data_IF_648963476357
#
_entry.id   IF_648963476357
#
_cell.length_a   1.000
_cell.length_b   1.000
_cell.length_c   1.000
_cell.angle_alpha   90.00
_cell.angle_beta   90.00
_cell.angle_gamma   90.00
#
_symmetry.space_group_name_H-M   'P 1'
#
loop_
_entity.id
_entity.type
_entity.pdbx_description
1 polymer ?
#
# COMPACT_ATOMS: atom_id res chain seq x y z
N UNK A 1 6.52 9.93 16.70
CA UNK A 1 5.66 9.86 15.81
C UNK A 1 6.25 9.55 14.28
N UNK A 2 7.92 9.40 13.93
CA UNK A 2 7.60 8.73 13.07
C UNK A 2 7.25 6.62 13.24
N UNK A 3 7.61 6.51 13.62
CA UNK A 3 6.86 4.92 14.73
C UNK A 3 5.06 5.05 13.73
N UNK A 4 4.72 5.98 13.71
CA UNK A 4 3.27 6.33 13.81
C UNK A 4 2.88 5.82 12.33
N UNK A 5 3.82 5.90 11.38
CA UNK A 5 3.32 5.64 9.89
C UNK A 5 4.37 4.72 9.25
N UNK A 6 3.39 3.82 8.23
CA UNK A 6 4.12 3.13 7.46
C UNK A 6 4.40 3.44 6.34
N UNK A 7 5.19 2.57 5.58
CA UNK A 7 5.11 2.73 4.06
C UNK A 7 5.02 0.80 3.76
N UNK A 8 3.96 1.05 2.63
CA UNK A 8 3.65 -0.16 2.38
C UNK A 8 3.31 -0.41 1.05
N UNK A 9 4.38 -1.68 1.02
CA UNK A 9 4.53 -2.00 -0.80
C UNK A 9 3.31 -3.29 -1.28
N UNK A 10 2.75 -3.31 -2.15
CA UNK A 10 1.97 -3.91 -2.88
C UNK A 10 1.85 -3.68 -4.52
N UNK A 11 2.43 -4.69 -5.05
CA UNK A 11 2.40 -5.15 -6.53
C UNK A 11 0.88 -6.19 -7.36
N UNK A 12 0.40 -5.26 -8.61
CA UNK A 12 -0.70 -5.49 -8.82
C UNK A 12 -0.39 -6.27 -10.86
N UNK A 13 -1.06 -6.84 -11.07
CA UNK A 13 -1.31 -7.22 -12.71
C UNK A 13 -1.26 -6.23 -13.51
N UNK A 14 -1.83 -5.35 -13.55
CA UNK A 14 -1.67 -3.80 -14.41
C UNK A 14 -2.02 -2.66 -13.45
N UNK A 15 -1.90 -1.60 -14.47
CA UNK A 15 -2.36 -0.32 -13.74
C UNK A 15 -3.53 0.00 -13.44
N UNK A 16 -4.76 -0.63 -14.30
CA UNK A 16 -6.07 -0.22 -14.32
C UNK A 16 -6.62 -1.07 -13.13
N UNK A 17 -6.52 -2.33 -12.41
CA UNK A 17 -6.74 -3.02 -11.03
C UNK A 17 -5.80 -1.71 -9.98
N UNK A 18 -4.76 -1.43 -10.08
CA UNK A 18 -3.83 -0.77 -9.14
C UNK A 18 -4.52 0.58 -8.91
N UNK A 19 -5.00 1.30 -10.07
CA UNK A 19 -5.35 2.26 -9.90
C UNK A 19 -6.73 2.11 -9.27
N UNK A 20 -7.79 1.26 -9.13
CA UNK A 20 -8.80 1.08 -8.67
C UNK A 20 -8.75 0.90 -7.25
N UNK A 21 -8.21 -0.19 -6.93
CA UNK A 21 -7.97 -0.34 -5.80
C UNK A 21 -7.21 0.31 -4.82
N UNK A 22 -6.16 1.25 -5.28
CA UNK A 22 -5.62 2.46 -4.48
C UNK A 22 -6.42 3.30 -4.25
N UNK A 23 -7.09 4.08 -5.53
CA UNK A 23 -8.06 4.81 -5.19
C UNK A 23 -8.79 4.59 -4.03
N UNK A 24 -9.60 3.34 -4.18
CA UNK A 24 -10.38 2.99 -3.01
C UNK A 24 -10.30 2.83 -1.69
N UNK A 25 -8.38 2.34 -1.36
CA UNK A 25 -8.25 2.53 -0.11
C UNK A 25 -7.88 3.86 0.09
N UNK A 26 -7.54 4.95 -0.76
CA UNK A 26 -7.10 6.46 -0.36
C UNK A 26 -8.97 7.11 0.45
N UNK A 27 -9.50 7.09 -0.49
CA UNK A 27 -10.94 7.45 -0.51
C UNK A 27 -11.69 6.66 0.67
N UNK A 28 -11.31 5.93 1.15
CA UNK A 28 -11.91 4.90 2.59
C UNK A 28 -10.52 5.43 4.02
N UNK A 29 -9.78 6.35 3.31
CA UNK A 29 -8.86 6.66 4.38
C UNK A 29 -8.20 5.21 5.03
N UNK A 30 -7.75 4.27 4.34
CA UNK A 30 -7.11 2.91 4.39
C UNK A 30 -5.29 3.71 4.48
N UNK A 31 -5.63 4.52 3.67
CA UNK A 31 -4.55 5.01 3.11
C UNK A 31 -4.31 6.90 3.01
N UNK A 32 -3.35 7.44 3.58
CA UNK A 32 -3.48 8.67 3.23
C UNK A 32 -2.77 9.39 1.68
N UNK A 33 -2.05 7.99 1.52
CA UNK A 33 -1.50 8.61 -0.10
C UNK A 33 -1.36 7.46 -1.04
N UNK A 34 -1.44 6.87 -1.82
CA UNK A 34 -0.86 5.69 -3.00
C UNK A 34 -0.19 6.44 -3.92
N UNK A 35 1.05 5.98 -4.44
CA UNK A 35 1.91 6.45 -5.62
C UNK A 35 2.12 4.71 -6.39
N UNK A 36 1.69 5.02 -7.57
CA UNK A 36 1.69 4.01 -8.51
C UNK A 36 3.17 4.07 -9.38
N UNK A 37 4.09 2.85 -9.94
CA UNK A 37 4.58 2.90 -10.73
C UNK A 37 4.94 1.97 -11.55
N UNK A 38 4.07 2.16 -12.92
CA UNK A 38 3.81 1.11 -13.70
C UNK A 38 5.51 0.67 -14.28
N UNK A 39 4.85 -0.59 -15.19
CA UNK A 39 6.06 -0.85 -15.61
C UNK A 39 7.27 -1.83 -15.05
N UNK A 40 7.20 -2.26 -13.80
CA UNK A 40 7.93 -3.01 -12.92
C UNK A 40 8.10 -4.26 -13.26
N UNK A 41 8.93 -4.70 -13.95
CA UNK A 41 9.44 -6.09 -14.32
C UNK A 41 9.57 -6.45 -12.81
N UNK A 42 8.91 -7.84 -12.43
CA UNK A 42 8.81 -8.49 -11.10
C UNK A 42 9.62 -10.02 -11.52
N UNK A 43 10.56 -10.06 -11.04
CA UNK A 43 11.33 -11.88 -11.46
C UNK A 43 11.54 -12.42 -9.99
N UNK A 44 10.84 -13.68 -9.94
CA UNK A 44 10.64 -14.45 -8.56
C UNK A 44 10.38 -16.04 -8.87
N UNK A 45 10.51 -16.69 -7.52
CA UNK A 45 10.39 -18.00 -7.79
C UNK A 45 8.89 -18.23 -7.48
N UNK A 46 8.29 -18.91 -8.28
CA UNK A 46 6.72 -19.31 -8.18
C UNK A 46 6.87 -21.35 -8.32
N UNK A 47 6.67 -22.06 -7.33
CA UNK A 47 6.28 -23.33 -7.40
C UNK A 47 7.26 -24.21 -8.06
N UNK A 48 8.66 -23.87 -7.40
CA UNK A 48 9.82 -24.20 -7.79
C UNK A 48 10.93 -23.36 -9.24
N UNK A 49 9.79 -22.44 -10.36
CA UNK A 49 10.24 -22.41 -11.10
C UNK A 49 10.67 -20.57 -10.96
N UNK A 50 11.59 -20.09 -11.72
CA UNK A 50 11.64 -18.34 -11.65
C UNK A 50 10.58 -17.88 -12.86
N UNK A 51 9.81 -17.40 -11.93
CA UNK A 51 9.16 -16.62 -13.29
C UNK A 51 9.13 -15.06 -13.39
N UNK A 52 8.38 -14.30 -14.69
CA UNK A 52 8.69 -13.26 -14.83
C UNK A 52 7.38 -12.42 -15.05
N UNK A 53 7.19 -11.18 -14.60
CA UNK A 53 5.55 -10.91 -14.92
C UNK A 53 5.55 -8.89 -14.77
N UNK A 54 5.27 -8.44 -16.10
CA UNK A 54 5.25 -7.27 -15.50
C UNK A 54 3.98 -6.49 -14.74
N UNK A 55 4.26 -5.85 -13.80
CA UNK A 55 2.98 -5.18 -12.84
C UNK A 55 3.47 -3.89 -12.19
N UNK A 56 2.33 -3.63 -11.84
CA UNK A 56 2.55 -2.12 -11.56
C UNK A 56 2.71 -2.34 -10.05
N UNK A 57 3.75 -1.46 -9.22
CA UNK A 57 3.68 -1.38 -7.59
C UNK A 57 3.13 0.03 -7.21
N UNK A 58 2.65 -0.35 -6.46
CA UNK A 58 1.45 0.71 -5.37
C UNK A 58 2.53 1.07 -4.02
N UNK A 59 2.51 2.79 -3.80
CA UNK A 59 3.55 2.16 -2.29
C UNK A 59 2.67 3.18 -1.69
N UNK A 60 1.73 2.51 -0.69
CA UNK A 60 0.87 3.26 0.33
C UNK A 60 1.25 3.86 1.23
N UNK A 61 1.11 5.39 1.83
CA UNK A 61 1.49 5.79 2.97
C UNK A 61 0.37 5.65 4.27
N UNK A 62 0.41 4.82 5.29
CA UNK A 62 -0.52 5.06 6.15
C UNK A 62 -0.27 4.97 7.95
N UNK A 63 -0.89 5.15 8.78
CA UNK A 63 -0.89 5.13 10.17
C UNK A 63 -0.69 4.00 10.72
N UNK A 64 0.16 3.47 11.66
CA UNK A 64 0.18 2.48 11.91
C UNK A 64 -0.81 1.95 12.95
N UNK A 65 -1.97 2.43 13.03
CA UNK A 65 -3.01 2.20 13.71
C UNK A 65 -3.81 1.60 12.70
N UNK A 66 -3.88 2.58 11.83
CA UNK A 66 -5.03 2.27 10.33
C UNK A 66 -4.32 1.14 9.47
N UNK A 67 -2.70 0.59 9.44
CA UNK A 67 -2.39 -0.39 8.71
C UNK A 67 -2.95 -1.98 8.64
N UNK A 68 -3.58 -1.86 9.70
CA UNK A 68 -4.68 -3.92 9.79
C UNK A 68 -5.49 -3.76 8.94
N UNK A 69 -5.97 -2.59 8.86
CA UNK A 69 -7.69 -2.05 8.20
C UNK A 69 -6.97 -2.28 6.52
N UNK A 70 -6.20 -1.23 6.07
CA UNK A 70 -5.68 -1.17 4.76
C UNK A 70 -5.30 -2.56 4.22
N UNK A 71 -4.24 -3.61 4.98
CA UNK A 71 -3.61 -5.30 4.95
C UNK A 71 -5.00 -6.02 4.48
N UNK A 72 -6.33 -5.79 5.83
CA UNK A 72 -7.30 -6.41 5.39
C UNK A 72 -7.91 -6.36 3.87
N UNK A 73 -8.15 -5.27 3.46
CA UNK A 73 -8.35 -4.28 2.50
C UNK A 73 -7.83 -5.26 1.07
N UNK A 74 -6.53 -4.81 1.02
CA UNK A 74 -5.55 -5.34 0.09
C UNK A 74 -5.97 -6.85 -0.23
N UNK A 75 -6.28 -7.96 0.89
CA UNK A 75 -5.98 -8.76 0.71
C UNK A 75 -7.32 -9.47 0.38
N UNK A 76 -8.60 -8.95 1.05
CA UNK A 76 -9.86 -9.46 0.24
C UNK A 76 -10.08 -8.64 -1.25
N UNK A 77 -9.26 -7.51 -1.71
CA UNK A 77 -9.90 -7.10 -2.99
C UNK A 77 -8.74 -7.45 -3.92
N UNK A 78 -7.71 -8.30 -3.65
CA UNK A 78 -6.19 -8.55 -4.90
C UNK A 78 -6.62 -9.91 -5.35
N UNK A 79 -6.16 -9.51 -6.78
CA UNK A 79 -6.83 -11.05 -7.71
C UNK A 79 -5.60 -11.65 -7.10
N UNK A 80 -5.15 -12.00 -6.31
CA UNK A 80 -3.48 -12.87 -6.65
C UNK A 80 -4.26 -13.22 -5.54
N UNK A 81 -3.40 -14.72 -5.33
CA UNK A 81 -3.52 -15.80 -4.28
C UNK A 81 -2.94 -15.39 -2.90
N UNK A 82 -2.06 -14.68 -3.20
CA UNK A 82 -0.93 -14.44 -2.31
C UNK A 82 -0.12 -13.17 -2.81
N UNK A 83 -0.60 -12.17 -2.46
CA UNK A 83 -0.21 -10.87 -3.03
C UNK A 83 0.82 -10.50 -1.88
N UNK A 84 1.85 -9.81 -2.61
CA UNK A 84 2.93 -8.84 -2.14
C UNK A 84 2.04 -7.96 -1.55
N UNK A 85 2.31 -7.96 0.14
CA UNK A 85 1.98 -7.04 0.73
C UNK A 85 2.76 -6.70 2.15
N UNK A 86 4.45 -5.48 2.11
CA UNK A 86 4.84 -5.42 3.02
C UNK A 86 5.04 -4.15 3.52
N UNK A 87 5.33 -4.09 4.85
CA UNK A 87 5.02 -2.48 5.41
C UNK A 87 6.17 -2.55 5.94
N UNK A 88 7.11 -1.01 6.10
CA UNK A 88 8.21 -0.64 6.67
C UNK A 88 7.87 0.54 7.24
N UNK A 89 8.75 0.67 8.78
CA UNK A 89 8.32 1.40 9.47
C UNK A 89 9.42 2.52 8.84
N UNK A 90 9.07 4.13 9.23
CA UNK A 90 10.03 5.39 8.81
C UNK A 90 10.96 5.10 9.86
N UNK A 91 12.15 5.25 9.73
CA UNK A 91 13.24 6.12 10.08
C UNK A 91 13.36 7.25 10.45
N UNK A 92 13.19 8.09 9.28
CA UNK A 92 13.26 9.73 9.41
C UNK A 92 12.38 9.77 8.74
N UNK A 93 11.60 11.12 8.29
CA UNK A 93 11.22 12.38 7.67
C UNK A 93 10.73 13.43 8.06
N UNK A 94 10.14 14.28 7.19
CA UNK A 94 9.75 15.78 7.39
C UNK A 94 8.50 15.78 8.02
N UNK A 95 8.82 16.56 9.40
CA UNK A 95 7.46 16.61 10.39
C UNK A 95 6.10 16.56 9.73
N UNK A 96 6.30 17.51 8.99
CA UNK A 96 4.95 18.29 8.14
C UNK A 96 4.56 17.52 7.18
N UNK A 97 5.35 16.61 6.70
CA UNK A 97 4.32 15.20 5.94
C UNK A 97 4.33 14.09 7.01
N UNK A 98 4.98 13.31 7.75
CA UNK A 98 4.16 12.67 8.50
C UNK A 98 3.21 13.01 9.09
N UNK A 99 2.84 14.22 9.97
CA UNK A 99 1.51 14.77 10.45
C UNK A 99 0.61 14.51 9.42
N UNK A 100 0.74 15.02 8.05
CA UNK A 100 -0.11 14.85 6.80
C UNK A 100 -0.59 13.28 7.02
N UNK A 101 0.61 12.39 7.29
CA UNK A 101 0.16 10.94 6.60
C UNK A 101 -1.05 10.46 7.82
N UNK A 102 -0.60 10.76 9.10
CA UNK A 102 -1.34 10.50 10.08
C UNK A 102 -2.80 11.24 10.24
N UNK A 103 -2.96 12.12 9.73
CA UNK A 103 -4.16 12.90 9.74
C UNK A 103 -5.09 12.83 8.70
N UNK A 104 -4.57 12.00 7.65
CA UNK A 104 -5.11 11.41 6.67
C UNK A 104 -5.40 10.04 6.44
N UNK A 105 -4.93 9.11 6.95
CA UNK A 105 -5.25 7.88 7.57
C UNK A 105 -5.79 7.47 8.61
N UNK A 106 -7.21 7.45 8.55
CA UNK A 106 -7.87 6.66 9.75
C UNK A 106 -8.92 6.63 10.01
N UNK A 107 -9.63 6.33 10.50
CA UNK A 107 -11.01 6.25 10.13
C UNK A 107 -11.57 7.95 10.71
N UNK A 108 -13.40 8.32 9.65
CA UNK A 108 -13.65 9.50 9.80
C UNK A 108 -13.61 9.60 11.47
N UNK A 109 -13.11 10.84 11.89
CA UNK A 109 -13.24 11.18 13.27
C UNK A 109 -14.58 11.55 13.47
N UNK A 110 -15.09 10.59 13.96
CA UNK A 110 -16.64 10.99 14.84
C UNK A 110 -16.98 11.52 15.78
N UNK A 111 -16.94 12.79 15.65
CA UNK A 111 -16.62 14.33 16.94
C UNK A 111 -18.25 14.09 17.27
#
# INVERSE_FOLDING_TARGET
MFNEVRVVFCTFPDPETAYRIARDAVEQQYAACANLVPCVKSIYRWLGRVQQADETLVIYKTSVIRYPDLEAFLLRSHPYEVPEIIALPLSAGSAAYVRWVIDNSGPAVSS
#
